data_IF_128724042281
#
_entry.id   IF_128724042281
#
_cell.length_a   1.000
_cell.length_b   1.000
_cell.length_c   1.000
_cell.angle_alpha   90.00
_cell.angle_beta   90.00
_cell.angle_gamma   90.00
#
_symmetry.space_group_name_H-M   'P 1'
#
loop_
_entity.id
_entity.type
_entity.pdbx_description
1 polymer ?
#
# COMPACT_ATOMS: atom_id res chain seq x y z
N UNK A 1 20.05 6.26 -13.57
CA UNK A 1 18.94 6.71 -13.10
C UNK A 1 17.69 5.08 -12.95
N UNK A 2 17.25 5.35 -11.67
CA UNK A 2 16.51 3.65 -11.36
C UNK A 2 15.45 4.30 -11.92
N UNK A 3 14.34 3.34 -12.81
CA UNK A 3 13.17 3.88 -13.12
C UNK A 3 12.07 4.00 -12.17
N UNK A 4 11.40 4.93 -11.80
CA UNK A 4 10.24 5.19 -11.11
C UNK A 4 9.75 4.05 -10.70
N UNK A 5 9.15 3.02 -10.52
CA UNK A 5 8.06 1.79 -10.16
C UNK A 5 6.93 2.55 -9.44
N UNK A 6 6.02 3.15 -10.36
CA UNK A 6 4.61 2.84 -9.92
C UNK A 6 3.27 2.14 -9.99
N UNK A 7 2.81 1.79 -8.54
CA UNK A 7 1.82 0.74 -8.10
C UNK A 7 0.71 1.17 -8.36
N UNK A 8 -0.61 1.32 -8.71
CA UNK A 8 -2.03 1.43 -8.41
C UNK A 8 -2.76 0.67 -7.17
N UNK A 9 -2.91 1.17 -6.52
CA UNK A 9 -4.42 0.23 -5.51
C UNK A 9 -5.62 0.76 -6.14
N UNK A 10 -6.46 -0.28 -6.17
CA UNK A 10 -7.63 -0.02 -6.76
C UNK A 10 -9.01 -0.94 -5.16
N UNK A 11 -9.62 -1.06 -5.08
CA UNK A 11 -10.81 -1.15 -4.53
C UNK A 11 -10.61 -0.88 -2.98
N UNK A 12 -11.24 -1.49 -2.12
CA UNK A 12 -12.08 -1.32 -0.75
C UNK A 12 -11.30 -1.16 0.35
N UNK A 13 -10.70 -0.28 1.19
CA UNK A 13 -10.14 -0.19 2.23
C UNK A 13 -8.81 -0.76 2.84
N UNK A 14 -8.01 0.44 1.70
CA UNK A 14 -6.54 0.42 1.48
C UNK A 14 -6.09 1.05 1.91
N UNK A 15 -6.37 2.17 2.50
CA UNK A 15 -5.72 2.93 3.16
C UNK A 15 -4.48 3.11 3.62
N UNK A 16 -4.89 1.95 4.74
CA UNK A 16 -4.02 1.71 5.82
C UNK A 16 -2.73 0.76 5.26
N UNK A 17 -3.09 0.03 4.32
CA UNK A 17 -1.87 -1.04 3.72
C UNK A 17 -0.88 -0.04 2.75
N UNK A 18 -1.41 1.15 2.03
CA UNK A 18 -0.41 1.82 1.54
C UNK A 18 0.15 2.55 2.45
N UNK A 19 -0.65 3.28 3.53
CA UNK A 19 0.62 4.04 4.88
C UNK A 19 1.82 2.93 4.94
N UNK A 20 1.10 2.02 5.65
CA UNK A 20 2.47 0.76 6.23
C UNK A 20 3.44 0.36 4.97
N UNK A 21 2.82 0.02 4.19
CA UNK A 21 3.89 -0.74 2.76
C UNK A 21 4.48 0.86 2.48
N UNK A 22 4.23 2.22 2.31
CA UNK A 22 5.22 3.17 2.36
C UNK A 22 6.11 3.84 2.98
N UNK A 23 5.69 3.14 4.64
CA UNK A 23 6.87 3.21 6.34
C UNK A 23 7.78 1.98 5.64
N UNK A 24 7.33 0.64 5.25
CA UNK A 24 8.44 -0.40 5.46
C UNK A 24 9.37 0.08 4.32
N UNK A 25 8.48 0.54 2.80
CA UNK A 25 9.72 0.77 1.14
C UNK A 25 10.94 1.62 1.84
N UNK A 26 10.30 2.98 2.74
CA UNK A 26 10.98 3.98 3.06
C UNK A 26 12.34 3.85 4.30
N UNK A 27 11.93 2.45 5.09
CA UNK A 27 12.83 2.01 6.09
C UNK A 27 13.50 1.11 5.25
N UNK A 28 13.46 0.71 3.82
CA UNK A 28 15.00 0.67 3.01
C UNK A 28 15.70 1.52 2.32
N UNK A 29 15.19 2.35 2.83
CA UNK A 29 16.37 3.29 2.04
C UNK A 29 15.51 3.93 0.74
N UNK A 30 14.50 3.46 0.79
CA UNK A 30 13.77 4.20 -0.45
C UNK A 30 13.07 5.42 -0.59
N UNK A 31 12.65 6.60 -1.41
CA UNK A 31 11.69 7.63 -1.60
C UNK A 31 10.39 7.12 -1.96
N UNK A 32 9.88 7.60 -1.28
CA UNK A 32 8.22 6.90 -2.04
C UNK A 32 7.64 8.18 -1.52
N UNK A 33 6.79 8.22 -2.66
CA UNK A 33 4.81 9.06 -2.88
C UNK A 33 4.04 7.95 -3.04
N UNK A 34 3.36 8.38 -1.97
CA UNK A 34 1.82 8.54 -2.09
C UNK A 34 0.74 9.20 -2.06
N UNK A 35 0.25 8.95 -3.61
CA UNK A 35 -0.61 10.01 -3.95
C UNK A 35 -2.01 9.47 -3.59
N UNK A 36 -3.32 10.14 -3.11
CA UNK A 36 -4.77 9.59 -2.76
C UNK A 36 -5.03 10.69 -4.42
N UNK A 37 -5.55 9.98 -5.57
CA UNK A 37 -6.38 10.40 -6.45
C UNK A 37 -7.58 9.43 -6.37
N UNK A 38 -8.49 9.12 -5.40
CA UNK A 38 -9.55 8.39 -5.56
C UNK A 38 -10.70 10.13 -5.40
N UNK A 39 -11.86 9.38 -5.70
CA UNK A 39 -13.43 10.10 -5.84
C UNK A 39 -13.17 10.48 -4.13
N UNK A 40 -13.19 9.19 -2.71
CA UNK A 40 -13.30 9.17 -1.77
C UNK A 40 -12.62 9.80 -1.04
N UNK A 41 -11.00 10.36 -1.44
CA UNK A 41 -9.65 10.78 -0.84
C UNK A 41 -9.94 10.37 0.59
N UNK A 42 -9.64 9.13 1.32
CA UNK A 42 -9.82 8.78 2.34
C UNK A 42 -8.33 8.65 3.07
N UNK A 43 -7.77 8.75 2.28
CA UNK A 43 -6.34 8.96 2.77
C UNK A 43 -5.99 10.38 3.97
N UNK A 44 -6.59 11.32 3.27
CA UNK A 44 -6.94 12.59 3.70
C UNK A 44 -7.28 12.55 4.95
N UNK A 45 -7.76 12.10 5.74
CA UNK A 45 -8.20 11.82 7.08
C UNK A 45 -7.52 10.86 7.71
N UNK A 46 -6.75 10.18 7.63
CA UNK A 46 -5.21 9.26 8.08
C UNK A 46 -4.26 10.31 8.26
N UNK A 47 -3.83 11.03 7.48
CA UNK A 47 -2.59 11.76 7.33
C UNK A 47 -3.09 12.93 7.88
N UNK A 48 -1.71 14.01 8.02
CA UNK A 48 -2.13 15.40 8.17
C UNK A 48 -1.93 15.92 6.71
N UNK A 49 -3.07 17.04 6.54
CA UNK A 49 -3.43 17.58 5.34
C UNK A 49 -2.33 18.90 5.58
N UNK A 50 -1.85 19.35 3.76
CA UNK A 50 -1.12 20.66 3.57
C UNK A 50 -2.04 21.57 3.58
N UNK A 51 -2.09 22.74 4.01
CA UNK A 51 -2.59 23.52 4.36
C UNK A 51 -3.04 24.29 2.47
N UNK A 52 -2.63 24.15 2.13
CA UNK A 52 -2.40 24.63 0.44
C UNK A 52 -2.39 23.52 -0.62
N UNK A 53 -3.97 23.98 -1.50
CA UNK A 53 -3.71 22.65 -3.05
C UNK A 53 -2.74 22.42 -3.55
N UNK A 54 -2.30 21.17 -3.96
CA UNK A 54 -1.34 20.75 -4.88
C UNK A 54 0.15 20.53 -3.90
N UNK A 55 0.11 20.47 -2.81
CA UNK A 55 1.55 20.51 -2.15
C UNK A 55 1.38 19.44 -1.48
N UNK A 56 2.42 18.29 -1.35
CA UNK A 56 2.38 17.14 -0.29
C UNK A 56 2.69 17.68 1.11
N UNK A 57 2.83 16.28 1.92
CA UNK A 57 3.02 16.45 3.66
C UNK A 57 4.19 15.02 3.55
N UNK A 58 5.12 15.59 4.22
CA UNK A 58 6.07 14.08 4.90
C UNK A 58 5.66 13.95 5.87
N UNK A 59 4.96 12.50 6.32
CA UNK A 59 4.94 11.85 7.27
C UNK A 59 5.77 10.52 7.72
N UNK A 60 6.91 10.67 8.79
CA UNK A 60 7.98 9.34 9.17
C UNK A 60 8.68 9.18 7.47
N UNK A 61 8.89 10.10 6.44
CA UNK A 61 10.00 10.08 5.59
C UNK A 61 8.83 9.78 4.72
N UNK A 62 7.74 9.03 4.46
CA UNK A 62 6.97 9.22 3.19
C UNK A 62 6.44 10.20 2.71
N UNK A 63 6.25 11.01 1.87
CA UNK A 63 5.63 12.10 1.03
C UNK A 63 4.54 11.71 0.63
N UNK A 64 3.07 12.13 0.57
CA UNK A 64 1.92 12.33 0.77
C UNK A 64 1.59 13.63 -0.13
N UNK A 65 0.80 13.01 -1.05
CA UNK A 65 -0.16 14.08 -2.29
C UNK A 65 -1.82 13.62 -2.49
N UNK A 66 -2.39 14.52 -2.30
CA UNK A 66 -3.70 14.88 -2.79
C UNK A 66 -3.87 15.11 -4.28
N UNK A 67 -4.81 14.49 -4.88
CA UNK A 67 -5.48 15.28 -6.90
C UNK A 67 -4.48 15.31 -7.44
N UNK A 68 -3.00 14.68 -7.34
CA UNK A 68 -2.16 15.06 -8.45
C UNK A 68 -2.12 14.67 -9.43
N UNK A 69 -2.29 15.33 -10.59
CA UNK A 69 -1.94 14.59 -11.88
C UNK A 69 -1.00 14.16 -12.49
N UNK A 70 -1.36 13.11 -11.93
CA UNK A 70 -0.01 11.94 -12.19
C UNK A 70 1.20 11.81 -13.27
N UNK A 71 0.36 12.11 -14.42
CA UNK A 71 0.50 11.92 -16.05
C UNK A 71 1.09 13.57 -16.56
N UNK A 72 1.38 14.48 -15.55
CA UNK A 72 2.15 16.13 -15.35
C UNK A 72 2.88 16.43 -14.38
N UNK A 73 3.39 15.43 -13.38
CA UNK A 73 3.99 15.82 -12.47
C UNK A 73 5.27 14.88 -12.41
N UNK A 74 6.50 15.54 -12.58
CA UNK A 74 7.47 14.96 -12.05
C UNK A 74 7.63 14.24 -10.60
N UNK A 75 8.27 13.02 -10.99
CA UNK A 75 7.81 11.88 -10.00
C UNK A 75 9.58 11.10 -10.62
N UNK A 76 10.38 11.53 -11.15
CA UNK A 76 11.62 11.40 -10.87
C UNK A 76 12.35 11.08 -9.87
N UNK A 77 12.05 12.00 -8.84
CA UNK A 77 12.82 11.93 -7.44
C UNK A 77 12.02 10.99 -6.80
N UNK A 78 11.37 10.12 -6.97
CA UNK A 78 10.61 9.02 -6.44
C UNK A 78 11.50 7.48 -6.77
N UNK A 79 11.60 6.35 -5.89
CA UNK A 79 11.71 5.03 -6.12
C UNK A 79 10.68 4.63 -6.35
N UNK A 80 9.69 4.49 -5.49
CA UNK A 80 8.50 4.32 -5.87
C UNK A 80 7.51 4.97 -5.69
N UNK A 81 6.19 4.99 -6.63
CA UNK A 81 4.98 5.86 -6.25
C UNK A 81 3.62 5.10 -6.14
N UNK A 82 3.03 5.19 -4.85
CA UNK A 82 1.33 4.78 -4.52
C UNK A 82 0.93 5.53 -5.35
N UNK A 83 -0.12 5.02 -5.85
CA UNK A 83 -1.76 5.82 -6.10
C UNK A 83 -2.88 5.32 -5.82
N UNK A 84 -3.53 5.82 -5.26
CA UNK A 84 -4.78 5.22 -4.84
C UNK A 84 -5.83 6.00 -6.29
N UNK A 85 -6.67 4.31 -6.64
CA UNK A 85 -6.99 4.73 -7.75
C UNK A 85 -8.50 4.86 -7.66
N UNK A 86 -9.09 4.55 -6.55
CA UNK A 86 -10.53 4.88 -5.82
C UNK A 86 -11.10 2.99 -5.65
N UNK A 87 -12.22 2.74 -5.84
CA UNK A 87 -12.67 1.66 -5.95
C UNK A 87 -13.03 0.94 -6.94
N UNK A 88 -13.82 1.03 -7.70
CA UNK A 88 -14.47 0.58 -8.74
C UNK A 88 -14.35 0.74 -10.13
N UNK A 89 -13.64 1.96 -10.31
CA UNK A 89 -13.22 2.91 -11.27
C UNK A 89 -12.13 2.44 -11.90
N UNK A 90 -11.44 1.71 -12.37
CA UNK A 90 -10.00 2.00 -12.83
C UNK A 90 -9.60 3.39 -13.83
N UNK A 91 -10.38 4.10 -14.26
CA UNK A 91 -10.37 5.19 -15.50
C UNK A 91 -9.12 4.88 -16.63
N UNK A 92 -8.65 5.41 -17.15
CA UNK A 92 -7.69 5.58 -17.82
C UNK A 92 -6.39 4.42 -17.01
N UNK A 93 -6.19 3.48 -16.74
CA UNK A 93 -5.18 2.68 -16.37
C UNK A 93 -3.82 2.53 -17.47
N UNK A 94 -3.22 3.20 -17.54
CA UNK A 94 -1.68 3.72 -18.35
C UNK A 94 -1.05 3.30 -17.66
N UNK A 95 0.53 2.25 -17.57
CA UNK A 95 1.68 3.14 -17.54
C UNK A 95 2.06 2.68 -15.53
N UNK A 96 1.17 1.68 -15.26
CA UNK A 96 1.55 1.17 -13.89
C UNK A 96 2.11 -0.16 -14.05
N UNK A 97 2.81 -0.74 -13.34
CA UNK A 97 3.96 -1.51 -13.06
C UNK A 97 3.28 -2.65 -12.64
N UNK A 98 2.38 -2.51 -11.60
CA UNK A 98 1.91 -3.25 -10.56
C UNK A 98 0.56 -2.52 -10.06
N UNK A 99 -0.66 -3.19 -10.34
CA UNK A 99 -1.87 -3.08 -9.16
C UNK A 99 -2.08 -4.16 -8.37
N UNK A 100 -2.56 -3.55 -7.22
CA UNK A 100 -2.91 -4.16 -6.02
C UNK A 100 -4.33 -3.75 -6.31
N UNK A 101 -5.41 -5.04 -5.92
CA UNK A 101 -6.99 -5.15 -6.14
C UNK A 101 -7.20 -5.38 -4.74
N UNK A 102 -7.76 -5.02 -3.71
CA UNK A 102 -8.00 -4.89 -2.48
C UNK A 102 -9.54 -5.18 -2.22
N UNK A 103 -10.34 -6.15 -1.88
CA UNK A 103 -11.73 -6.46 -1.35
C UNK A 103 -11.71 -6.92 -0.44
N UNK A 104 -13.00 -6.92 0.31
CA UNK A 104 -13.46 -7.78 1.21
C UNK A 104 -14.28 -9.29 0.83
N UNK A 105 -14.53 -10.29 1.33
CA UNK A 105 -15.79 -11.22 1.42
C UNK A 105 -17.01 -10.54 1.44
N UNK A 106 -17.43 -9.35 1.05
CA UNK A 106 -18.92 -8.55 1.43
C UNK A 106 -19.08 -9.45 -0.61
N UNK A 107 -20.74 -10.10 -0.28
CA UNK A 107 -20.41 -10.34 -1.51
C UNK A 107 -20.83 -9.49 -2.91
N UNK A 108 -21.29 -8.27 -2.52
CA UNK A 108 -20.95 -6.86 -3.52
C UNK A 108 -19.82 -6.68 -4.11
N UNK A 109 -18.55 -6.85 -2.90
CA UNK A 109 -17.28 -6.07 -3.54
C UNK A 109 -16.62 -7.38 -4.14
N UNK A 110 -16.58 -8.26 -3.91
CA UNK A 110 -16.46 -9.58 -4.49
C UNK A 110 -16.79 -9.31 -6.45
N UNK A 111 -17.78 -9.66 -6.21
CA UNK A 111 -18.65 -9.45 -7.63
C UNK A 111 -17.99 -8.00 -8.33
N UNK A 112 -17.83 -6.85 -8.02
CA UNK A 112 -16.96 -5.77 -8.32
C UNK A 112 -15.34 -5.94 -8.76
N UNK A 113 -15.12 -6.81 -7.92
CA UNK A 113 -13.37 -7.04 -8.10
C UNK A 113 -13.85 -8.49 -9.48
N UNK A 114 -14.49 -8.86 -9.23
CA UNK A 114 -14.68 -9.98 -10.15
C UNK A 114 -14.52 -9.30 -11.88
N UNK A 115 -15.86 -8.34 -11.66
CA UNK A 115 -15.80 -7.39 -12.71
C UNK A 115 -14.74 -6.67 -13.12
N UNK A 116 -14.36 -5.97 -12.38
CA UNK A 116 -12.61 -5.69 -12.76
C UNK A 116 -11.68 -6.30 -13.40
N UNK A 117 -11.39 -7.36 -12.47
CA UNK A 117 -10.56 -8.03 -12.86
C UNK A 117 -10.32 -9.09 -14.38
N UNK A 118 -11.64 -9.12 -15.09
CA UNK A 118 -12.47 -9.33 -16.49
C UNK A 118 -11.90 -8.05 -17.41
N UNK A 119 -12.40 -6.89 -17.22
CA UNK A 119 -11.36 -5.64 -17.15
C UNK A 119 -10.09 -5.06 -17.74
N UNK A 120 -9.33 -5.65 -16.45
CA UNK A 120 -8.27 -5.28 -16.45
C UNK A 120 -7.28 -5.63 -17.66
N UNK A 121 -6.18 -5.49 -18.18
CA UNK A 121 -5.78 -5.74 -19.17
C UNK A 121 -4.69 -6.62 -18.64
N UNK A 122 -3.76 -6.06 -17.31
CA UNK A 122 -2.59 -7.09 -16.61
C UNK A 122 -3.41 -7.84 -15.71
N UNK A 123 -2.47 -8.82 -15.11
CA UNK A 123 -2.66 -9.19 -14.20
C UNK A 123 -2.46 -8.62 -13.12
N UNK A 124 -3.39 -8.78 -12.16
CA UNK A 124 -3.11 -7.82 -10.58
C UNK A 124 -2.71 -9.10 -9.07
N UNK A 125 -2.33 -8.35 -8.23
CA UNK A 125 -2.29 -8.71 -6.78
C UNK A 125 -3.48 -8.25 -5.87
N UNK A 126 -4.10 -9.71 -5.65
CA UNK A 126 -5.48 -9.39 -5.02
C UNK A 126 -5.12 -9.77 -3.63
N UNK A 127 -5.79 -8.64 -2.74
CA UNK A 127 -5.54 -8.80 -1.72
C UNK A 127 -7.14 -9.14 -1.06
N UNK A 128 -7.57 -10.00 -0.52
CA UNK A 128 -8.75 -10.56 0.24
C UNK A 128 -8.88 -9.77 1.67
N UNK A 129 -9.02 -8.81 2.09
CA UNK A 129 -9.15 -8.91 3.74
C UNK A 129 -10.38 -8.75 4.07
N UNK A 130 -10.26 -9.20 5.51
CA UNK A 130 -11.41 -9.02 6.59
C UNK A 130 -11.90 -10.92 6.27
N UNK A 131 -11.38 -11.74 5.99
CA UNK A 131 -11.80 -13.09 5.91
C UNK A 131 -12.31 -13.44 7.22
N UNK A 132 -13.55 -14.49 6.51
CA UNK A 132 -14.92 -14.77 8.10
C UNK A 132 -14.17 -15.91 8.22
N UNK A 133 -13.78 -16.26 9.52
CA UNK A 133 -13.21 -17.40 10.15
C UNK A 133 -14.00 -18.82 9.89
N UNK A 134 -15.04 -18.75 9.31
CA UNK A 134 -16.18 -19.78 9.15
C UNK A 134 -17.05 -19.29 7.89
N UNK A 135 -17.02 -21.03 7.15
CA UNK A 135 -17.64 -20.98 5.92
C UNK A 135 -17.01 -20.03 4.38
N UNK A 136 -16.46 -19.20 4.66
CA UNK A 136 -15.64 -18.25 3.49
C UNK A 136 -14.39 -18.71 4.06
N UNK A 137 -13.70 -18.98 3.31
CA UNK A 137 -12.68 -20.15 3.21
C UNK A 137 -11.33 -19.38 2.30
N UNK A 138 -10.60 -20.04 1.82
CA UNK A 138 -9.50 -19.74 0.94
C UNK A 138 -10.11 -20.32 -0.20
N UNK A 139 -10.39 -21.55 0.36
CA UNK A 139 -10.83 -22.52 -1.42
C UNK A 139 -12.31 -21.98 -1.93
N UNK A 140 -13.19 -21.01 -1.22
CA UNK A 140 -14.20 -20.41 -1.52
C UNK A 140 -13.92 -19.35 -2.40
N UNK A 141 -13.18 -18.87 -1.95
CA UNK A 141 -12.96 -17.31 -2.79
C UNK A 141 -11.69 -17.85 -4.07
N UNK A 142 -11.00 -18.87 -3.97
CA UNK A 142 -10.13 -19.43 -5.08
C UNK A 142 -11.20 -20.22 -6.20
N UNK A 143 -12.19 -20.95 -5.49
CA UNK A 143 -13.17 -21.62 -6.14
C UNK A 143 -14.13 -20.02 -7.13
N UNK A 144 -14.49 -18.93 -6.17
CA UNK A 144 -15.46 -17.94 -6.87
C UNK A 144 -14.67 -17.25 -8.10
N UNK A 145 -13.04 -16.93 -7.59
CA UNK A 145 -12.21 -16.74 -9.08
C UNK A 145 -11.72 -17.64 -10.14
N UNK A 146 -12.07 -19.09 -10.15
CA UNK A 146 -11.63 -20.12 -10.90
C UNK A 146 -11.29 -19.13 -12.47
N UNK A 147 -12.82 -18.59 -12.94
CA UNK A 147 -12.28 -18.45 -14.49
C UNK A 147 -11.16 -16.64 -14.45
N UNK A 148 -11.05 -16.14 -13.66
CA UNK A 148 -10.27 -14.83 -13.14
C UNK A 148 -8.74 -15.26 -12.63
N UNK A 149 -8.49 -17.13 -12.93
CA UNK A 149 -7.30 -17.24 -11.79
C UNK A 149 -5.85 -16.78 -12.40
N UNK A 150 -5.98 -16.94 -14.22
CA UNK A 150 -5.07 -16.47 -14.86
C UNK A 150 -4.69 -14.29 -14.84
N UNK A 151 -6.13 -13.67 -14.12
CA UNK A 151 -5.83 -12.19 -13.86
C UNK A 151 -5.52 -12.12 -12.54
N UNK A 152 -4.79 -13.35 -11.52
CA UNK A 152 -4.39 -12.83 -10.35
C UNK A 152 -2.83 -13.72 -10.42
N UNK A 153 -1.86 -12.44 -10.58
CA UNK A 153 -0.54 -12.67 -9.95
C UNK A 153 -0.53 -13.57 -8.95
N UNK A 154 -0.89 -12.78 -7.65
CA UNK A 154 -0.62 -13.07 -5.79
C UNK A 154 -2.23 -12.51 -5.23
N UNK A 155 -2.71 -14.02 -4.82
CA UNK A 155 -3.60 -13.97 -3.99
C UNK A 155 -2.88 -13.24 -2.33
N UNK A 156 -3.72 -13.00 -1.95
CA UNK A 156 -3.05 -12.51 -0.08
C UNK A 156 -4.35 -12.45 0.16
N UNK A 157 -4.21 -13.25 1.86
CA UNK A 157 -5.89 -13.19 2.20
C UNK A 157 -5.46 -13.36 3.85
N UNK A 158 -6.18 -12.36 4.52
CA UNK A 158 -6.11 -11.43 5.78
C UNK A 158 -7.21 -11.96 6.65
N UNK A 159 -7.20 -12.78 7.58
CA UNK A 159 -8.08 -12.81 8.64
C UNK A 159 -8.74 -11.74 9.02
N UNK A 160 -10.01 -10.97 9.69
CA UNK A 160 -10.12 -11.04 10.15
C UNK A 160 -10.11 -10.36 11.90
N UNK A 161 -9.51 -9.34 11.65
CA UNK A 161 -8.65 -9.08 13.11
C UNK A 161 -9.76 -7.80 13.79
N UNK A 162 -9.83 -8.12 15.30
CA UNK A 162 -10.39 -6.62 16.07
C UNK A 162 -9.33 -5.74 15.64
N UNK A 163 -7.83 -5.82 15.85
CA UNK A 163 -6.58 -4.96 16.23
C UNK A 163 -7.15 -3.99 14.67
N UNK A 164 -6.87 -4.76 13.28
CA UNK A 164 -6.50 -4.46 11.94
C UNK A 164 -7.61 -3.39 12.12
N UNK A 165 -8.63 -3.47 12.17
CA UNK A 165 -10.06 -2.73 12.51
C UNK A 165 -9.97 -1.77 13.32
N UNK A 166 -9.78 -1.88 13.91
CA UNK A 166 -9.51 -0.63 15.32
C UNK A 166 -8.34 0.40 14.22
N UNK A 167 -7.31 -0.10 14.96
CA UNK A 167 -6.23 0.83 13.54
C UNK A 167 -6.52 1.81 12.86
N UNK A 168 -7.46 0.46 11.80
CA UNK A 168 -7.74 1.52 10.51
C UNK A 168 -8.73 2.34 10.85
N UNK A 169 -9.80 2.80 12.01
CA UNK A 169 -10.24 3.68 12.25
C UNK A 169 -9.68 4.49 13.17
N UNK A 170 -8.80 4.11 14.28
CA UNK A 170 -8.22 5.18 14.70
C UNK A 170 -7.76 5.99 13.79
N UNK A 171 -6.67 5.66 13.02
CA UNK A 171 -5.72 6.46 11.83
C UNK A 171 -6.52 7.30 11.37
N UNK A 172 -7.78 7.13 11.14
CA UNK A 172 -8.68 8.72 10.89
C UNK A 172 -8.67 9.70 11.75
N UNK A 173 -8.78 9.74 12.48
CA UNK A 173 -8.68 10.55 13.78
C UNK A 173 -7.59 11.14 14.19
N UNK A 174 -6.21 10.07 14.50
CA UNK A 174 -5.15 11.03 14.75
C UNK A 174 -4.39 9.89 13.59
N UNK A 175 -3.22 10.86 13.31
CA UNK A 175 -2.02 10.15 12.62
C UNK A 175 -1.50 9.27 12.71
N UNK A 176 -1.43 7.95 11.86
CA UNK A 176 -0.51 6.52 12.41
C UNK A 176 1.35 7.16 12.85
N UNK A 177 0.82 6.99 13.66
CA UNK A 177 2.60 7.46 14.04
C UNK A 177 3.67 5.71 14.21
N UNK A 178 2.34 5.06 14.74
CA UNK A 178 3.08 3.69 15.32
C UNK A 178 1.97 2.52 14.33
N UNK A 179 2.79 1.15 14.04
CA UNK A 179 1.46 0.38 13.93
C UNK A 179 2.07 -1.36 14.73
N UNK A 180 2.18 -1.11 15.86
CA UNK A 180 2.64 -2.12 17.01
C UNK A 180 1.87 -2.95 16.70
N UNK A 181 0.41 -3.30 16.36
CA UNK A 181 -0.55 -4.02 16.93
C UNK A 181 -1.29 -4.47 16.32
N UNK A 182 -1.19 -4.32 14.87
CA UNK A 182 -1.52 -4.92 13.45
C UNK A 182 -1.31 -6.87 13.60
N UNK A 183 -2.46 -7.19 13.29
CA UNK A 183 -2.73 -9.15 13.57
C UNK A 183 -1.27 -9.57 12.86
N UNK A 184 -1.27 -10.92 12.61
CA UNK A 184 -0.40 -11.51 12.33
C UNK A 184 -0.50 -11.85 10.81
N UNK A 185 -1.42 -11.52 10.86
CA UNK A 185 -1.83 -11.98 8.94
C UNK A 185 -1.49 -10.59 7.75
N UNK A 186 -1.82 -9.34 8.88
CA UNK A 186 -1.33 -8.37 8.27
C UNK A 186 -0.11 -8.13 7.76
N UNK A 187 0.62 -8.22 9.02
CA UNK A 187 2.15 -8.37 8.83
C UNK A 187 2.68 -9.32 8.17
N UNK A 188 1.87 -10.28 7.68
CA UNK A 188 2.55 -11.09 6.85
C UNK A 188 2.41 -10.59 5.65
N UNK A 189 1.24 -10.04 4.95
CA UNK A 189 0.75 -9.75 3.83
C UNK A 189 1.68 -8.43 3.97
N UNK A 190 1.87 -7.78 4.60
CA UNK A 190 2.81 -6.25 4.20
C UNK A 190 4.02 -6.69 3.89
N UNK A 191 5.26 -7.99 4.55
CA UNK A 191 6.20 -8.20 4.52
C UNK A 191 6.40 -8.92 2.80
N UNK A 192 5.34 -9.67 2.94
CA UNK A 192 5.48 -10.33 1.31
C UNK A 192 5.03 -9.24 0.15
N UNK A 193 4.18 -8.00 0.39
CA UNK A 193 4.43 -7.19 -0.40
C UNK A 193 5.32 -6.16 -0.48
N UNK A 194 6.04 -5.56 0.55
CA UNK A 194 7.04 -5.27 0.45
C UNK A 194 8.17 -5.62 -0.12
N UNK A 195 8.09 -7.21 -0.04
CA UNK A 195 9.53 -7.73 -0.71
C UNK A 195 9.20 -8.26 -2.37
N UNK A 196 7.52 -8.09 -2.80
CA UNK A 196 7.22 -8.60 -3.99
C UNK A 196 7.43 -7.13 -4.83
N UNK A 197 7.34 -6.09 -3.87
CA UNK A 197 7.36 -4.64 -4.72
C UNK A 197 8.69 -4.17 -4.76
N UNK A 198 9.50 -4.80 -3.94
CA UNK A 198 11.04 -4.01 -4.14
C UNK A 198 12.34 -5.58 -4.55
N UNK A 199 11.75 -6.75 -4.51
CA UNK A 199 12.51 -7.69 -4.31
C UNK A 199 13.79 -7.63 -4.05
N UNK A 200 13.52 -7.43 -2.65
CA UNK A 200 14.14 -6.94 -1.49
C UNK A 200 14.64 -8.53 -0.86
N UNK A 201 15.41 -8.90 -0.29
CA UNK A 201 16.04 -9.97 0.84
C UNK A 201 15.05 -9.78 2.13
N UNK A 202 13.95 -11.54 2.38
CA UNK A 202 13.48 -11.33 3.51
C UNK A 202 13.96 -10.69 4.75
N UNK A 203 15.31 -10.77 5.05
CA UNK A 203 16.01 -9.90 6.54
C UNK A 203 15.91 -8.87 5.92
N UNK A 204 15.92 -7.88 5.14
CA UNK A 204 15.80 -6.81 5.05
C UNK A 204 14.87 -5.91 5.03
N UNK A 205 13.64 -6.46 4.38
CA UNK A 205 11.83 -6.43 4.33
C UNK A 205 11.80 -6.47 6.22
N UNK A 206 12.23 -7.72 6.79
CA UNK A 206 12.07 -7.91 7.93
C UNK A 206 12.40 -6.64 8.93
N UNK A 207 13.77 -6.34 9.00
CA UNK A 207 14.43 -5.15 9.56
C UNK A 207 13.75 -4.11 9.52
N UNK A 208 13.56 -3.27 8.17
CA UNK A 208 12.60 -2.33 7.75
C UNK A 208 11.19 -2.34 8.45
N UNK A 209 10.44 -3.52 8.45
CA UNK A 209 9.40 -3.32 8.80
C UNK A 209 9.25 -3.65 10.35
N UNK A 210 10.28 -3.91 11.32
CA UNK A 210 10.36 -3.55 12.64
C UNK A 210 10.68 -2.20 13.26
N UNK A 211 11.56 -1.68 11.95
CA UNK A 211 11.85 -0.11 12.10
C UNK A 211 10.45 0.70 11.83
N UNK A 212 9.71 0.55 11.14
CA UNK A 212 8.29 1.10 10.36
C UNK A 212 7.64 1.27 11.64
N UNK A 213 7.38 -0.39 11.79
CA UNK A 213 6.34 -0.69 13.49
C UNK A 213 6.74 0.27 14.22
N UNK A 214 7.66 0.68 14.71
CA UNK A 214 8.12 1.49 16.14
C UNK A 214 8.07 2.74 15.28
N UNK A 215 7.74 2.93 14.75
CA UNK A 215 7.66 5.14 14.31
C UNK A 215 8.85 5.40 14.26
N UNK A 216 10.66 4.78 14.15
CA UNK A 216 11.48 5.07 13.95
C UNK A 216 11.95 5.57 12.26
N UNK A 217 12.13 6.86 12.67
CA UNK A 217 13.23 7.33 11.25
C UNK A 217 13.87 7.03 11.04
N UNK A 218 13.71 6.76 9.42
CA UNK A 218 15.28 6.21 8.86
C UNK A 218 16.21 7.31 8.99
N UNK A 219 17.61 7.27 9.65
CA UNK A 219 18.86 8.16 9.91
C UNK A 219 19.47 7.77 8.43
N UNK A 220 19.74 9.14 7.53
CA UNK A 220 20.99 8.67 6.59
C UNK A 220 22.06 8.59 6.94
N UNK A 221 22.24 8.76 7.86
CA UNK A 221 23.65 9.13 8.83
C UNK A 221 24.77 7.79 8.85
N UNK A 222 23.95 6.29 8.61
CA UNK A 222 24.40 5.86 8.93
C UNK A 222 25.16 4.69 7.41
N UNK A 223 24.63 5.21 6.41
CA UNK A 223 25.46 4.56 5.24
C UNK A 223 26.38 5.73 4.36
N UNK A 224 26.51 6.82 4.91
CA UNK A 224 27.62 7.10 4.48
C UNK A 224 28.78 7.38 5.76
N UNK A 225 29.08 6.45 6.71
CA UNK A 225 30.23 6.13 7.61
C UNK A 225 31.21 5.68 7.49
N UNK A 226 31.50 5.82 5.90
CA UNK A 226 32.91 5.25 4.76
C UNK A 226 33.20 6.40 4.44
N UNK A 227 32.76 7.58 4.38
CA UNK A 227 33.37 8.95 4.49
C UNK A 227 33.39 9.64 5.18
N UNK A 228 33.97 10.11 5.86
CA UNK A 228 34.50 10.60 7.25
C UNK A 228 33.68 12.14 7.13
N UNK A 229 32.75 12.39 7.87
CA UNK A 229 32.65 13.61 7.87
C UNK A 229 31.81 13.92 9.23
N UNK A 230 31.92 14.51 10.21
CA UNK A 230 31.58 14.55 11.90
C UNK A 230 30.65 16.08 11.65
N UNK A 231 29.36 16.11 11.74
CA UNK A 231 28.71 17.60 11.99
C UNK A 231 28.51 17.45 13.21
N UNK A 232 28.61 19.12 13.28
CA UNK A 232 28.87 19.53 14.98
C UNK A 232 27.64 20.23 14.67
#
# INVERSE_FOLDING_TARGET
MLITKKIGFLGVQKHDICIYLGRVIHQLGHRVLTVDNSAEQELKYCIPMPELPGQSFILQGVEYGFRIPMDSVDISGYDYVFEDLGKWDPGQQAGYDETYLVTDPQKLNMEQCRYLLRKLQNPVNLVVRDMCAHKIQEECVRHFFEQEIAKIRNLYMIDQDILDYEYRIQMQYEPCREFGEISAGMEKTILRMAQNITAGSWMDIMYAYRAARRGELFDHCFLESDSGYTCR
#
